data_IF_341987982310
#
_entry.id   IF_341987982310
#
_cell.length_a   1.000
_cell.length_b   1.000
_cell.length_c   1.000
_cell.angle_alpha   90.00
_cell.angle_beta   90.00
_cell.angle_gamma   90.00
#
_symmetry.space_group_name_H-M   'P 1'
#
loop_
_entity.id
_entity.type
_entity.pdbx_description
1 polymer ?
#
# COMPACT_ATOMS: atom_id res chain seq x y z
N UNK A 1 -34.30 -4.03 26.30
CA UNK A 1 -32.71 -3.61 26.52
C UNK A 1 -31.37 -4.62 26.28
N UNK A 2 -31.35 -5.98 26.05
CA UNK A 2 -30.32 -6.54 25.00
C UNK A 2 -29.87 -6.28 23.84
N UNK A 3 -31.11 -5.43 22.98
CA UNK A 3 -30.79 -5.40 21.26
C UNK A 3 -30.16 -3.91 21.01
N UNK A 4 -30.62 -3.48 21.98
CA UNK A 4 -30.00 -1.62 21.86
C UNK A 4 -28.38 -1.33 22.27
N UNK A 5 -28.10 -2.00 23.45
CA UNK A 5 -26.53 -2.22 23.85
C UNK A 5 -25.52 -3.03 22.53
N UNK A 6 -26.40 -4.17 22.22
CA UNK A 6 -25.78 -4.82 21.02
C UNK A 6 -25.18 -3.54 19.67
N UNK A 7 -26.30 -2.92 19.36
CA UNK A 7 -26.08 -2.02 18.25
C UNK A 7 -25.41 -0.53 18.86
N UNK A 8 -25.50 0.09 20.17
CA UNK A 8 -24.46 0.85 20.78
C UNK A 8 -23.09 0.30 20.84
N UNK A 9 -22.70 -0.77 21.10
CA UNK A 9 -21.59 -1.37 20.96
C UNK A 9 -20.82 -1.78 19.88
N UNK A 10 -21.50 -2.47 18.72
CA UNK A 10 -21.44 -2.48 17.52
C UNK A 10 -21.28 -0.85 16.68
N UNK A 11 -21.91 0.07 17.14
CA UNK A 11 -21.55 1.38 16.22
C UNK A 11 -20.21 1.93 16.56
N UNK A 12 -20.04 1.60 18.18
CA UNK A 12 -18.63 2.10 19.27
C UNK A 12 -17.21 1.36 18.84
N UNK A 13 -17.87 -0.20 18.62
CA UNK A 13 -16.51 -0.49 18.11
C UNK A 13 -15.86 -0.52 16.33
N UNK A 14 -17.07 -0.08 15.63
CA UNK A 14 -16.99 0.27 14.08
C UNK A 14 -16.21 1.44 14.29
N UNK A 15 -16.72 2.34 15.81
CA UNK A 15 -15.84 3.90 15.26
C UNK A 15 -14.57 3.36 16.42
N UNK A 16 -14.03 2.51 17.08
CA UNK A 16 -12.80 2.18 17.63
C UNK A 16 -11.95 1.63 16.05
N UNK A 17 -12.76 0.83 15.56
CA UNK A 17 -12.08 0.24 14.49
C UNK A 17 -11.94 1.35 13.59
N UNK A 18 -12.27 2.49 13.35
CA UNK A 18 -11.87 3.39 12.39
C UNK A 18 -10.99 3.89 12.76
N UNK A 19 -10.92 4.46 13.92
CA UNK A 19 -9.90 5.23 14.76
C UNK A 19 -7.99 4.40 14.45
N UNK A 20 -8.13 3.26 14.62
CA UNK A 20 -7.04 2.30 15.04
C UNK A 20 -6.42 2.06 13.76
N UNK A 21 -7.61 2.05 12.74
CA UNK A 21 -6.97 1.55 11.37
C UNK A 21 -6.21 3.13 10.95
N UNK A 22 -6.70 4.54 11.28
CA UNK A 22 -6.57 5.53 10.87
C UNK A 22 -4.84 5.76 11.88
N UNK A 23 -5.01 5.21 13.23
CA UNK A 23 -3.87 5.47 13.82
C UNK A 23 -2.60 4.47 13.52
N UNK A 24 -2.98 3.14 12.57
CA UNK A 24 -1.75 2.00 12.26
C UNK A 24 -1.62 2.79 10.75
N UNK A 25 -2.31 3.42 9.74
CA UNK A 25 -1.60 4.19 8.58
C UNK A 25 -0.95 5.33 8.62
N UNK A 26 -1.27 6.04 10.07
CA UNK A 26 -0.46 7.29 10.44
C UNK A 26 1.09 6.98 11.33
N UNK A 27 1.13 5.92 12.40
CA UNK A 27 1.96 5.30 12.86
C UNK A 27 3.23 4.73 12.49
N UNK A 28 3.42 4.22 11.00
CA UNK A 28 4.07 3.03 10.48
C UNK A 28 5.31 4.25 9.58
N UNK A 29 5.47 4.92 10.71
CA UNK A 29 6.72 6.11 10.43
C UNK A 29 7.81 5.71 12.03
N UNK A 30 8.56 4.95 12.12
CA UNK A 30 9.51 4.62 13.35
C UNK A 30 10.37 3.71 12.77
N UNK A 31 10.82 4.21 11.63
CA UNK A 31 11.89 4.20 10.86
C UNK A 31 12.75 5.09 11.73
N UNK A 32 13.93 4.45 12.17
CA UNK A 32 15.32 5.16 13.10
C UNK A 32 16.06 5.04 11.85
N UNK A 33 15.80 5.95 10.78
CA UNK A 33 16.79 6.13 10.06
C UNK A 33 17.52 7.06 10.52
N UNK A 34 18.79 6.77 11.17
CA UNK A 34 20.13 7.29 11.27
C UNK A 34 20.86 7.81 10.01
N UNK A 35 20.18 8.49 9.45
CA UNK A 35 20.70 9.45 8.44
C UNK A 35 21.31 10.74 8.52
N UNK A 36 22.61 10.49 8.83
CA UNK A 36 23.29 11.57 8.58
C UNK A 36 23.30 12.03 7.30
N UNK A 37 22.69 13.31 7.37
CA UNK A 37 22.64 14.32 6.17
C UNK A 37 23.93 14.79 6.25
N UNK A 38 24.78 15.12 5.22
CA UNK A 38 26.01 15.90 4.92
C UNK A 38 25.35 17.40 4.77
N UNK A 39 26.23 17.57 5.63
CA UNK A 39 26.22 19.50 6.22
C UNK A 39 26.70 20.36 4.46
N UNK A 40 25.89 19.99 3.76
CA UNK A 40 25.77 21.33 2.85
C UNK A 40 24.64 22.38 2.85
N UNK A 41 25.05 23.12 3.29
CA UNK A 41 23.99 24.15 4.17
C UNK A 41 22.99 24.95 3.37
N UNK A 42 21.67 24.04 3.08
CA UNK A 42 20.48 24.70 2.73
C UNK A 42 20.12 25.79 3.38
N UNK A 43 20.59 26.98 3.49
CA UNK A 43 20.11 27.73 3.81
C UNK A 43 18.27 27.71 3.87
N UNK A 44 17.97 27.61 5.49
CA UNK A 44 16.42 27.34 5.84
C UNK A 44 15.81 28.95 6.15
N UNK A 45 15.31 29.26 4.33
CA UNK A 45 14.46 30.82 4.19
C UNK A 45 13.60 30.58 5.26
N UNK A 46 13.63 31.20 6.33
CA UNK A 46 12.72 31.33 7.30
C UNK A 46 11.44 32.71 7.02
N UNK A 47 10.90 32.29 6.16
CA UNK A 47 9.33 33.16 5.49
C UNK A 47 8.81 32.98 6.00
N UNK A 48 8.75 34.80 6.37
CA UNK A 48 7.86 35.33 7.27
C UNK A 48 6.33 34.99 7.23
N UNK A 49 6.00 33.91 8.45
CA UNK A 49 4.28 33.23 8.24
C UNK A 49 3.41 34.20 9.08
N UNK A 50 3.19 35.38 8.32
CA UNK A 50 1.77 36.11 8.63
C UNK A 50 0.55 35.07 8.26
N UNK A 51 -0.43 35.07 9.22
CA UNK A 51 -1.23 34.19 9.31
C UNK A 51 -2.52 34.09 8.31
N UNK A 52 -2.04 35.25 6.82
CA UNK A 52 -3.10 35.58 6.44
C UNK A 52 -2.51 35.56 4.47
N UNK A 53 -1.35 35.29 4.44
CA UNK A 53 -0.52 35.00 3.37
C UNK A 53 -0.83 34.14 2.07
N UNK A 54 -1.90 34.46 1.29
CA UNK A 54 -2.62 33.24 0.23
C UNK A 54 -0.96 33.19 -0.78
N UNK A 55 0.04 32.60 -0.61
CA UNK A 55 0.85 32.15 -1.36
C UNK A 55 0.52 32.65 -3.09
N UNK A 56 0.92 33.56 -3.47
CA UNK A 56 1.18 33.93 -4.98
C UNK A 56 0.77 32.55 -6.31
N UNK A 57 1.69 31.76 -5.43
CA UNK A 57 2.20 30.40 -6.86
C UNK A 57 1.62 29.45 -5.69
N UNK A 58 0.98 29.14 -4.93
CA UNK A 58 0.48 27.77 -4.06
C UNK A 58 -0.40 26.80 -4.70
N UNK A 59 -0.40 25.69 -4.19
CA UNK A 59 -2.02 25.01 -4.16
C UNK A 59 -2.57 24.28 -2.90
N UNK A 60 -3.41 23.93 -3.11
CA UNK A 60 -4.78 23.69 -2.15
C UNK A 60 -4.52 22.19 -2.45
N UNK A 61 -3.90 21.24 -1.07
CA UNK A 61 -4.67 20.00 -1.30
C UNK A 61 -5.70 19.81 -0.52
N UNK A 62 -7.03 19.20 -0.65
CA UNK A 62 -8.16 19.24 0.20
C UNK A 62 -8.41 17.83 0.36
N UNK A 63 -8.78 16.89 1.82
CA UNK A 63 -9.11 15.90 2.00
C UNK A 63 -10.33 15.76 2.56
N UNK A 64 -11.33 15.23 2.59
CA UNK A 64 -12.68 15.17 3.07
C UNK A 64 -12.60 13.86 3.59
N UNK A 65 -12.84 13.64 4.78
CA UNK A 65 -13.40 12.24 5.64
C UNK A 65 -14.49 12.33 5.98
N UNK A 66 -15.66 11.52 5.69
CA UNK A 66 -17.23 11.51 6.07
C UNK A 66 -17.30 9.59 6.46
N UNK A 67 -18.15 10.01 7.40
CA UNK A 67 -19.05 8.76 8.38
C UNK A 67 -20.50 9.18 8.86
N UNK A 68 -20.91 8.48 8.48
CA UNK A 68 -22.68 8.17 8.30
C UNK A 68 -22.84 6.73 8.74
N UNK A 69 -23.50 6.94 10.06
CA UNK A 69 -24.06 5.97 10.63
C UNK A 69 -25.84 6.42 11.25
N UNK A 70 -27.01 5.05 10.90
CA UNK A 70 -27.70 5.14 11.18
C UNK A 70 -28.18 5.00 13.09
N UNK A 71 -28.67 5.81 13.60
CA UNK A 71 -29.13 5.48 15.17
C UNK A 71 -30.31 5.38 15.69
N UNK A 72 -30.00 4.01 16.37
CA UNK A 72 -31.73 3.47 16.57
C UNK A 72 -31.91 3.92 18.23
N UNK A 73 -32.47 4.89 18.35
CA UNK A 73 -32.53 5.00 19.94
C UNK A 73 -33.82 4.28 20.54
N UNK A 74 -34.05 4.29 21.51
CA UNK A 74 -35.74 3.85 22.36
C UNK A 74 -37.01 4.25 21.46
N UNK A 75 -36.61 5.82 21.39
CA UNK A 75 -37.80 6.44 20.13
C UNK A 75 -38.11 5.83 19.13
N UNK A 76 -39.04 6.24 18.22
CA UNK A 76 -39.32 5.27 17.18
C UNK A 76 -39.00 5.68 15.82
N UNK A 77 -38.05 6.98 16.58
CA UNK A 77 -37.90 8.37 15.04
C UNK A 77 -36.30 7.69 14.77
N UNK A 78 -36.26 7.35 13.32
CA UNK A 78 -34.62 7.22 13.42
C UNK A 78 -34.26 8.36 12.84
N UNK A 79 -32.87 8.48 13.54
CA UNK A 79 -31.82 9.39 13.50
C UNK A 79 -30.40 9.08 13.02
N UNK A 80 -30.22 9.74 11.95
CA UNK A 80 -28.64 9.65 11.39
C UNK A 80 -27.35 10.47 11.82
N UNK A 81 -26.18 10.06 12.02
CA UNK A 81 -25.11 11.00 12.67
C UNK A 81 -24.37 10.84 11.23
N UNK A 82 -23.67 12.08 11.49
CA UNK A 82 -23.04 12.38 10.18
C UNK A 82 -21.81 12.79 11.03
N UNK A 83 -20.64 12.67 10.61
CA UNK A 83 -19.59 13.16 11.11
C UNK A 83 -18.58 13.48 9.79
N UNK A 84 -18.35 14.79 9.42
CA UNK A 84 -16.81 15.00 8.65
C UNK A 84 -15.76 15.63 9.24
N UNK A 85 -15.04 15.20 8.64
CA UNK A 85 -13.43 15.69 8.51
C UNK A 85 -12.73 16.27 8.07
N UNK A 86 -12.83 17.55 7.76
CA UNK A 86 -12.26 18.33 6.30
C UNK A 86 -10.87 18.94 6.55
N UNK A 87 -9.65 18.40 6.01
CA UNK A 87 -7.94 18.09 5.85
C UNK A 87 -8.07 18.85 5.05
N UNK A 88 -7.32 20.42 5.43
CA UNK A 88 -7.20 21.35 4.21
C UNK A 88 -5.42 21.25 4.76
N UNK A 89 -4.25 21.09 3.37
CA UNK A 89 -3.01 21.32 3.53
C UNK A 89 -2.82 22.65 2.37
N UNK A 90 -2.26 23.62 2.70
CA UNK A 90 -1.68 24.72 1.92
C UNK A 90 -0.27 24.77 1.69
N UNK A 91 -0.10 24.24 0.48
CA UNK A 91 1.61 24.27 0.24
C UNK A 91 2.02 25.59 -0.86
N UNK A 92 3.25 25.63 -0.53
CA UNK A 92 4.25 26.49 -1.68
C UNK A 92 4.86 25.82 -2.72
N UNK A 93 4.59 26.04 -4.15
CA UNK A 93 5.13 25.33 -5.00
C UNK A 93 6.78 26.27 -4.61
N UNK A 94 7.95 25.77 -4.61
CA UNK A 94 8.89 26.17 -4.58
C UNK A 94 9.51 26.67 -5.83
N UNK A 95 10.22 27.80 -6.29
CA UNK A 95 10.12 28.26 -7.49
C UNK A 95 11.05 27.11 -8.28
N UNK A 96 12.35 26.98 -7.47
CA UNK A 96 12.87 25.86 -7.93
C UNK A 96 12.19 24.03 -7.62
N UNK A 97 12.03 23.85 -8.62
CA UNK A 97 11.69 22.25 -8.61
C UNK A 97 12.70 21.32 -8.55
N UNK A 98 12.42 20.71 -7.55
CA UNK A 98 14.18 19.87 -7.05
C UNK A 98 13.59 18.28 -7.51
N UNK A 99 12.57 18.37 -8.46
CA UNK A 99 12.13 17.08 -9.37
C UNK A 99 12.93 17.23 -10.23
N UNK A 100 13.93 15.83 -11.37
CA UNK A 100 14.40 16.33 -12.78
C UNK A 100 13.39 16.87 -13.53
N UNK A 101 13.64 17.55 -14.12
CA UNK A 101 12.61 18.51 -14.95
C UNK A 101 12.27 17.20 -15.76
N UNK A 102 11.01 16.87 -16.00
CA UNK A 102 10.19 16.36 -16.68
C UNK A 102 10.86 16.50 -18.52
N UNK A 103 11.89 15.44 -18.42
CA UNK A 103 12.42 15.40 -20.21
C UNK A 103 11.00 14.51 -20.63
N UNK A 104 10.11 14.83 -21.54
CA UNK A 104 9.22 14.34 -21.85
C UNK A 104 8.88 13.27 -21.31
N UNK A 105 7.75 12.32 -20.94
CA UNK A 105 7.87 10.65 -20.74
C UNK A 105 8.06 10.17 -21.20
N UNK A 106 8.02 10.08 -23.06
CA UNK A 106 8.67 9.99 -24.07
C UNK A 106 10.10 9.42 -24.05
N UNK A 107 11.49 10.43 -23.40
CA UNK A 107 12.29 11.15 -23.22
C UNK A 107 12.70 9.83 -22.25
N UNK A 108 12.48 9.77 -20.94
CA UNK A 108 12.29 8.80 -20.37
C UNK A 108 12.24 7.30 -20.37
N UNK A 109 11.11 7.23 -21.25
CA UNK A 109 11.11 6.03 -21.93
C UNK A 109 11.67 5.42 -22.84
N UNK A 110 12.59 6.45 -24.08
CA UNK A 110 13.95 6.33 -24.67
C UNK A 110 15.11 6.07 -24.05
N UNK A 111 15.15 6.60 -22.52
CA UNK A 111 16.22 6.09 -22.12
C UNK A 111 16.77 5.20 -21.59
N UNK A 112 17.55 4.47 -22.30
CA UNK A 112 17.95 3.28 -21.85
C UNK A 112 18.37 3.07 -20.79
N UNK A 113 19.21 4.28 -19.91
CA UNK A 113 19.65 4.02 -18.41
C UNK A 113 18.51 4.15 -17.74
N UNK A 114 17.22 4.23 -17.94
CA UNK A 114 16.29 3.87 -17.19
C UNK A 114 16.01 2.09 -16.95
N UNK A 115 16.39 1.51 -15.78
CA UNK A 115 16.02 0.46 -15.49
C UNK A 115 14.90 0.81 -14.64
N UNK A 116 13.51 0.01 -15.06
CA UNK A 116 12.60 -0.39 -14.26
C UNK A 116 12.66 -1.35 -12.75
N UNK A 117 12.93 -0.29 -11.74
CA UNK A 117 13.17 -0.79 -9.91
C UNK A 117 11.86 -0.89 -9.68
N UNK A 118 10.97 -0.65 -10.08
CA UNK A 118 9.53 -0.33 -9.49
C UNK A 118 9.25 -2.16 -8.81
N UNK A 119 9.23 -3.34 -9.88
CA UNK A 119 9.43 -4.44 -8.96
C UNK A 119 10.05 -4.53 -8.14
N UNK A 120 11.43 -4.50 -8.34
CA UNK A 120 12.11 -4.95 -7.15
C UNK A 120 11.85 -4.21 -5.78
N UNK A 121 11.20 -3.15 -5.84
CA UNK A 121 10.77 -2.04 -4.39
C UNK A 121 9.30 -2.99 -4.05
N UNK A 122 8.53 -3.55 -4.79
CA UNK A 122 7.54 -4.07 -4.27
C UNK A 122 7.52 -5.63 -3.74
N UNK A 123 8.70 -6.06 -4.34
CA UNK A 123 8.97 -7.49 -3.75
C UNK A 123 9.41 -7.42 -2.32
N UNK A 124 10.34 -6.20 -2.11
CA UNK A 124 11.12 -5.51 -0.92
C UNK A 124 9.97 -5.49 0.43
N UNK A 125 8.75 -4.80 -0.03
CA UNK A 125 7.65 -4.37 0.76
C UNK A 125 7.09 -5.24 1.05
N UNK A 126 6.61 -6.28 0.01
CA UNK A 126 6.09 -7.85 0.40
C UNK A 126 6.76 -8.57 0.99
N UNK A 127 8.06 -8.74 1.04
CA UNK A 127 8.76 -9.54 1.84
C UNK A 127 8.43 -8.97 3.50
N UNK A 128 8.64 -7.50 3.51
CA UNK A 128 8.85 -6.85 5.14
C UNK A 128 7.33 -6.88 5.69
N UNK A 129 6.57 -6.85 5.26
CA UNK A 129 5.10 -7.43 5.20
C UNK A 129 4.89 -8.43 5.18
N UNK A 130 5.18 -9.73 4.81
CA UNK A 130 4.86 -11.02 5.19
C UNK A 130 5.97 -11.52 6.26
N UNK A 131 7.35 -10.83 7.14
CA UNK A 131 8.18 -10.90 7.86
C UNK A 131 7.58 -10.59 9.18
N UNK A 132 6.66 -9.55 8.74
CA UNK A 132 6.19 -8.60 10.15
C UNK A 132 4.73 -9.39 10.24
N UNK A 133 4.31 -10.46 9.41
CA UNK A 133 3.41 -11.60 9.70
C UNK A 133 3.73 -12.90 10.77
N UNK A 134 5.22 -13.04 10.67
CA UNK A 134 5.95 -13.71 11.77
C UNK A 134 5.94 -15.12 10.61
N UNK A 135 6.16 -14.54 9.20
CA UNK A 135 6.35 -15.80 7.94
C UNK A 135 7.83 -15.62 7.66
N UNK A 136 8.00 -16.36 6.98
CA UNK A 136 9.16 -16.68 6.05
C UNK A 136 8.74 -15.97 4.65
N UNK A 137 9.51 -14.51 4.73
CA UNK A 137 8.67 -13.26 3.57
C UNK A 137 9.16 -13.77 2.31
N UNK A 138 10.68 -14.16 2.18
CA UNK A 138 11.07 -14.48 0.91
C UNK A 138 10.68 -16.19 0.34
N UNK A 139 10.80 -16.80 1.09
CA UNK A 139 9.86 -18.03 0.77
C UNK A 139 8.79 -18.08 0.43
N UNK A 140 7.68 -17.67 1.38
CA UNK A 140 6.26 -17.39 0.87
C UNK A 140 6.25 -16.48 -0.34
N UNK A 141 7.13 -15.26 -0.67
CA UNK A 141 6.88 -14.45 -1.66
C UNK A 141 7.31 -15.50 -2.99
N UNK A 142 8.43 -15.90 -3.15
CA UNK A 142 8.88 -17.16 -4.13
C UNK A 142 7.94 -17.97 -4.65
N UNK A 143 6.87 -18.71 -3.40
CA UNK A 143 5.99 -19.45 -3.41
C UNK A 143 4.64 -18.98 -4.20
N UNK A 144 4.48 -17.41 -3.49
CA UNK A 144 3.20 -17.29 -4.65
C UNK A 144 3.84 -16.66 -5.89
N UNK A 145 4.92 -16.50 -6.33
CA UNK A 145 5.46 -16.15 -7.75
C UNK A 145 5.28 -17.65 -8.37
N UNK A 146 5.64 -18.43 -8.13
CA UNK A 146 5.63 -19.93 -8.23
C UNK A 146 3.75 -19.91 -8.84
N UNK A 147 2.94 -20.01 -7.49
CA UNK A 147 1.35 -20.21 -7.67
C UNK A 147 0.79 -19.36 -8.95
N UNK A 148 1.42 -18.36 -9.04
CA UNK A 148 0.68 -17.06 -9.98
C UNK A 148 0.92 -17.54 -11.46
N UNK A 149 1.97 -17.89 -11.51
CA UNK A 149 2.76 -18.44 -13.01
C UNK A 149 2.57 -20.09 -13.33
N UNK A 150 1.76 -20.79 -12.11
CA UNK A 150 0.82 -22.15 -12.47
C UNK A 150 -0.41 -21.66 -12.66
N UNK A 151 -0.69 -20.98 -12.37
CA UNK A 151 -2.14 -20.87 -12.29
C UNK A 151 -2.63 -19.10 -12.64
N UNK A 152 -2.72 -18.71 -13.73
CA UNK A 152 -2.89 -17.23 -14.20
C UNK A 152 -4.34 -16.65 -13.21
N UNK A 153 -4.81 -15.69 -12.96
CA UNK A 153 -5.95 -14.79 -12.06
C UNK A 153 -6.16 -14.28 -13.18
N UNK A 154 -6.71 -15.03 -14.62
CA UNK A 154 -7.13 -14.25 -15.27
C UNK A 154 -8.50 -13.84 -15.37
N UNK A 155 -9.34 -14.88 -14.93
CA UNK A 155 -10.68 -15.00 -14.67
C UNK A 155 -11.02 -14.47 -13.33
N UNK A 156 -10.66 -13.44 -12.37
CA UNK A 156 -10.64 -13.16 -11.41
C UNK A 156 -11.06 -11.29 -11.53
N UNK A 157 -11.39 -11.03 -12.99
CA UNK A 157 -11.70 -9.32 -13.17
C UNK A 157 -9.71 -9.20 -13.08
N UNK A 158 -10.17 -7.73 -12.85
CA UNK A 158 -9.22 -6.63 -12.69
C UNK A 158 -8.23 -7.15 -11.89
N UNK A 159 -8.73 -7.32 -10.05
CA UNK A 159 -7.82 -7.54 -9.31
C UNK A 159 -6.98 -8.90 -9.94
N UNK A 160 -7.68 -10.34 -10.48
CA UNK A 160 -6.48 -11.26 -10.98
C UNK A 160 -5.67 -10.98 -11.80
N UNK A 161 -5.90 -10.19 -13.07
CA UNK A 161 -5.04 -9.50 -14.08
C UNK A 161 -3.60 -8.30 -13.52
N UNK A 162 -4.33 -7.72 -12.01
CA UNK A 162 -3.40 -6.70 -11.79
C UNK A 162 -2.13 -7.90 -10.91
N UNK A 163 -2.75 -9.08 -10.22
CA UNK A 163 -1.62 -9.77 -9.51
C UNK A 163 -0.91 -10.37 -10.50
N UNK A 164 -1.66 -10.92 -11.48
CA UNK A 164 -0.77 -12.12 -12.76
C UNK A 164 0.22 -10.98 -13.34
N UNK A 165 0.20 -9.52 -13.25
CA UNK A 165 0.98 -8.75 -14.18
C UNK A 165 2.57 -8.46 -12.70
N UNK A 166 2.19 -7.77 -11.62
CA UNK A 166 2.77 -7.77 -10.39
C UNK A 166 4.03 -8.92 -10.17
N UNK A 167 3.17 -9.78 -10.13
CA UNK A 167 3.76 -10.62 -9.55
C UNK A 167 4.63 -11.87 -10.38
N UNK A 168 4.30 -11.75 -12.20
CA UNK A 168 5.44 -12.01 -13.09
C UNK A 168 6.22 -11.25 -13.78
N UNK A 169 7.29 -11.81 -12.79
CA UNK A 169 8.80 -11.09 -13.38
C UNK A 169 9.17 -11.57 -15.05
N UNK A 170 9.70 -10.54 -15.57
CA UNK A 170 9.95 -10.51 -17.01
C UNK A 170 11.86 -10.77 -17.00
N UNK A 171 12.60 -11.33 -17.83
CA UNK A 171 13.37 -11.25 -18.02
C UNK A 171 14.38 -10.29 -18.01
N UNK A 172 14.06 -9.04 -18.28
CA UNK A 172 14.22 -7.79 -18.45
C UNK A 172 14.16 -6.57 -17.28
N UNK A 173 13.64 -7.53 -16.12
CA UNK A 173 13.46 -6.72 -14.95
C UNK A 173 14.99 -6.94 -14.18
N UNK A 174 15.64 -6.26 -13.53
CA UNK A 174 16.83 -6.04 -12.26
C UNK A 174 16.46 -6.97 -11.06
N UNK A 175 15.91 -8.12 -11.29
CA UNK A 175 15.29 -8.89 -9.94
C UNK A 175 16.73 -10.30 -9.70
N UNK A 176 16.62 -10.71 -8.37
CA UNK A 176 17.28 -11.67 -7.83
C UNK A 176 16.92 -13.24 -8.70
N UNK A 177 17.99 -13.99 -9.32
CA UNK A 177 17.76 -15.11 -9.99
C UNK A 177 16.12 -16.72 -9.44
N UNK A 178 16.32 -15.96 -8.45
CA UNK A 178 15.85 -17.06 -7.78
C UNK A 178 14.11 -16.84 -7.87
N UNK A 179 13.48 -15.16 -8.39
CA UNK A 179 12.62 -15.05 -8.39
C UNK A 179 12.28 -15.17 -9.82
N UNK A 180 13.43 -15.15 -10.96
CA UNK A 180 13.35 -15.96 -12.21
C UNK A 180 13.02 -17.36 -12.35
N UNK A 181 13.47 -17.63 -11.53
CA UNK A 181 13.31 -19.33 -11.25
C UNK A 181 12.01 -19.58 -10.69
N UNK A 182 11.66 -19.41 -9.54
CA UNK A 182 10.10 -19.72 -9.28
C UNK A 182 8.92 -19.54 -10.16
N UNK A 183 9.24 -18.55 -11.16
CA UNK A 183 8.27 -18.16 -12.46
C UNK A 183 8.36 -19.41 -13.55
N UNK A 184 9.22 -19.65 -13.34
CA UNK A 184 9.87 -21.00 -14.43
C UNK A 184 9.35 -22.29 -13.81
N UNK A 185 9.35 -22.73 -12.43
CA UNK A 185 8.82 -23.39 -11.43
C UNK A 185 7.39 -23.79 -11.95
N UNK A 186 6.90 -22.75 -11.50
CA UNK A 186 5.29 -22.33 -11.97
C UNK A 186 4.37 -22.76 -13.32
N UNK A 187 5.43 -22.23 -14.63
CA UNK A 187 5.29 -22.34 -15.62
C UNK A 187 5.66 -23.71 -16.16
N UNK A 188 6.38 -24.58 -15.39
CA UNK A 188 6.57 -25.89 -15.83
C UNK A 188 5.64 -26.83 -15.24
N UNK A 189 4.64 -26.77 -14.33
CA UNK A 189 3.60 -27.01 -13.70
C UNK A 189 4.10 -28.07 -12.51
N UNK A 190 5.22 -27.71 -11.91
CA UNK A 190 5.73 -28.08 -10.51
C UNK A 190 5.06 -27.84 -9.26
N UNK A 191 5.13 -28.66 -8.42
CA UNK A 191 4.25 -28.48 -7.15
C UNK A 191 5.11 -27.58 -6.26
N UNK A 192 4.25 -26.04 -6.38
CA UNK A 192 5.08 -24.99 -5.93
C UNK A 192 4.67 -25.46 -4.27
N UNK A 193 4.05 -25.92 -3.30
CA UNK A 193 4.19 -26.38 -1.69
C UNK A 193 4.87 -26.93 -1.50
N UNK A 194 5.68 -28.43 -2.47
CA UNK A 194 7.02 -29.29 -2.31
C UNK A 194 7.50 -28.11 -2.52
N UNK A 195 8.43 -27.22 -3.85
CA UNK A 195 8.93 -26.70 -3.95
C UNK A 195 9.93 -25.56 -2.76
N UNK A 196 8.58 -25.11 -2.02
CA UNK A 196 8.90 -23.94 -1.45
C UNK A 196 8.62 -24.37 0.01
N UNK A 197 8.61 -25.53 0.45
CA UNK A 197 8.36 -26.03 1.88
C UNK A 197 8.29 -25.06 3.06
N UNK A 198 9.43 -23.91 2.80
CA UNK A 198 9.28 -23.22 4.07
C UNK A 198 8.30 -22.23 4.30
N UNK A 199 7.76 -22.13 3.44
CA UNK A 199 6.35 -21.63 3.62
C UNK A 199 4.72 -22.56 4.02
N UNK A 200 4.18 -22.71 4.97
CA UNK A 200 3.07 -23.69 4.98
C UNK A 200 1.69 -23.08 4.37
N UNK A 201 0.80 -24.25 4.20
CA UNK A 201 -0.01 -23.51 3.91
C UNK A 201 -0.77 -22.47 4.91
N UNK A 202 -1.59 -21.19 4.37
CA UNK A 202 -2.34 -20.14 5.33
C UNK A 202 -1.05 -19.21 5.28
N UNK A 203 0.52 -19.32 5.16
CA UNK A 203 1.24 -18.37 5.08
C UNK A 203 1.41 -17.31 3.69
N UNK A 204 1.21 -18.14 2.86
CA UNK A 204 1.56 -17.86 0.96
C UNK A 204 0.20 -16.22 1.12
N UNK A 205 0.85 -15.24 0.55
CA UNK A 205 -0.25 -14.48 0.16
C UNK A 205 -1.41 -14.79 -0.56
N UNK A 206 -1.35 -15.28 -1.18
CA UNK A 206 -2.17 -15.49 -1.88
C UNK A 206 -3.92 -16.67 -0.66
N UNK A 207 -3.09 -16.99 -0.46
CA UNK A 207 -3.62 -18.05 1.06
C UNK A 207 -4.38 -17.39 1.74
N UNK A 208 -4.30 -16.04 2.14
CA UNK A 208 -4.40 -15.11 2.83
C UNK A 208 -5.97 -14.13 2.38
N UNK A 209 -5.87 -14.03 1.20
CA UNK A 209 -7.27 -13.70 0.20
C UNK A 209 -7.77 -14.20 -0.92
N UNK A 210 -7.54 -15.87 -1.03
CA UNK A 210 -8.02 -16.71 -1.73
C UNK A 210 -8.90 -17.54 -0.71
N UNK A 211 -9.70 -17.18 -0.67
CA UNK A 211 -10.76 -17.99 0.37
C UNK A 211 -11.25 -18.68 -0.45
N UNK A 212 -10.93 -19.67 -0.39
CA UNK A 212 -11.39 -21.36 -1.02
C UNK A 212 -12.54 -21.56 -0.01
N UNK A 213 -14.27 -21.10 -0.43
CA UNK A 213 -14.96 -21.55 -0.25
C UNK A 213 -15.19 -22.86 0.11
N UNK A 214 -15.09 -23.77 0.25
CA UNK A 214 -15.22 -25.33 0.90
C UNK A 214 -16.57 -25.10 1.04
#
# INVERSE_FOLDING_TARGET
MRRTHRQFFAAVYSILLFLTCVSVTFGANNGTDDETCPKDQIIAQRAKRWLLSYPINGGLAKMVLGFLSPLRFHHTLPRSLNLSVNLQAVYRILPAIIFPRPETIFKNRANEQYSDQSRTQLYAIVEKLLKRWNRNGRSCLLRTICEVAETPLRHNGLVGALFDVVFTPYETDQLDSDYLMAKKYGANGVDCMRVYSDCPFGHGLLDTISAIQI
#
